data_IF_495347749616
#
_entry.id   IF_495347749616
#
_cell.length_a   1.000
_cell.length_b   1.000
_cell.length_c   1.000
_cell.angle_alpha   90.00
_cell.angle_beta   90.00
_cell.angle_gamma   90.00
#
_symmetry.space_group_name_H-M   'P 1'
#
loop_
_entity.id
_entity.type
_entity.pdbx_description
1 polymer ?
#
# COMPACT_ATOMS: atom_id res chain seq x y z
N UNK A 1 -6.31 -20.50 -3.27
CA UNK A 1 -5.74 -19.52 -2.53
C UNK A 1 -4.88 -20.73 -1.61
N UNK A 2 -3.74 -20.85 -1.31
CA UNK A 2 -2.88 -21.39 -0.79
C UNK A 2 -3.16 -21.47 0.64
N UNK A 3 -2.43 -22.45 1.36
CA UNK A 3 -2.75 -22.09 2.87
C UNK A 3 -2.11 -20.88 3.72
N UNK A 4 -0.92 -20.55 3.26
CA UNK A 4 -0.13 -19.08 3.67
C UNK A 4 -0.70 -17.77 3.26
N UNK A 5 -1.38 -17.84 1.84
CA UNK A 5 -2.15 -16.62 1.56
C UNK A 5 -3.15 -16.58 2.38
N UNK A 6 -4.01 -17.65 2.78
CA UNK A 6 -5.19 -17.65 3.41
C UNK A 6 -4.87 -17.07 4.78
N UNK A 7 -3.63 -17.27 5.47
CA UNK A 7 -3.37 -17.35 6.65
C UNK A 7 -2.98 -15.71 7.25
N UNK A 8 -2.38 -14.99 5.94
CA UNK A 8 -1.94 -13.49 5.57
C UNK A 8 -3.20 -12.96 5.50
N UNK A 9 -4.34 -13.44 4.74
CA UNK A 9 -6.01 -12.72 4.57
C UNK A 9 -6.30 -12.71 5.71
N UNK A 10 -6.48 -13.63 6.53
CA UNK A 10 -6.70 -13.38 7.96
C UNK A 10 -5.95 -13.06 8.92
N UNK A 11 -4.67 -12.29 8.81
CA UNK A 11 -4.06 -12.05 9.93
C UNK A 11 -4.42 -10.00 8.96
N UNK A 12 -4.77 -9.96 8.06
CA UNK A 12 -4.76 -8.45 7.34
C UNK A 12 -6.71 -8.48 7.39
N UNK A 13 -7.62 -9.59 8.01
CA UNK A 13 -8.88 -8.87 8.46
C UNK A 13 -8.77 -8.12 9.60
N UNK A 14 -8.81 -6.69 9.17
CA UNK A 14 -9.21 -5.89 10.66
C UNK A 14 -10.10 -4.71 9.39
N UNK A 15 -10.25 -3.50 10.40
CA UNK A 15 -11.48 -2.70 9.70
C UNK A 15 -10.14 -1.41 9.28
N UNK A 16 -10.60 -1.49 8.13
CA UNK A 16 -9.49 -0.71 7.06
C UNK A 16 -10.62 0.98 6.53
N UNK A 17 -10.28 2.10 5.76
CA UNK A 17 -11.32 2.51 5.37
C UNK A 17 -11.11 2.64 3.75
N UNK A 18 -9.34 2.33 3.77
CA UNK A 18 -9.38 2.42 2.10
C UNK A 18 -8.60 1.44 1.85
N UNK A 19 -8.93 0.59 0.47
CA UNK A 19 -7.95 -0.14 -0.50
C UNK A 19 -7.53 0.88 -1.79
N UNK A 20 -6.28 1.15 -1.96
CA UNK A 20 -5.33 2.32 -2.47
C UNK A 20 -4.98 1.56 -3.73
N UNK A 21 -4.10 2.05 -4.83
CA UNK A 21 -3.56 1.91 -5.93
C UNK A 21 -2.40 2.83 -6.58
N UNK A 22 -1.19 2.51 -6.48
CA UNK A 22 -0.31 3.53 -6.67
C UNK A 22 0.60 3.30 -7.82
N UNK A 23 0.09 3.72 -9.19
CA UNK A 23 0.88 3.17 -9.99
C UNK A 23 2.54 4.38 -10.53
N UNK A 24 3.30 3.82 -10.68
CA UNK A 24 4.69 4.94 -11.13
C UNK A 24 4.62 5.06 -12.54
N UNK A 25 4.55 6.37 -13.10
CA UNK A 25 4.44 6.63 -14.26
C UNK A 25 5.98 6.45 -15.34
N UNK A 26 6.62 5.62 -14.57
CA UNK A 26 7.94 4.98 -15.44
C UNK A 26 8.56 3.80 -14.79
N UNK A 27 8.88 2.91 -15.49
CA UNK A 27 9.79 1.46 -14.87
C UNK A 27 10.32 1.45 -13.67
N UNK A 28 9.74 1.10 -12.28
CA UNK A 28 10.47 1.20 -11.08
C UNK A 28 10.79 -0.26 -10.43
N UNK A 29 11.86 -0.87 -10.25
CA UNK A 29 12.14 -2.07 -9.76
C UNK A 29 11.64 -2.24 -7.91
N UNK A 30 11.84 -3.42 -7.95
CA UNK A 30 11.34 -3.49 -6.25
C UNK A 30 12.33 -2.60 -5.28
N UNK A 31 13.91 -2.85 -5.60
CA UNK A 31 14.44 -2.17 -4.66
C UNK A 31 14.23 -0.71 -4.45
N UNK A 32 14.10 -0.03 -5.52
CA UNK A 32 13.68 1.22 -5.51
C UNK A 32 12.03 1.47 -4.98
N UNK A 33 11.37 0.58 -5.21
CA UNK A 33 9.85 0.80 -4.32
C UNK A 33 10.06 0.66 -2.99
N UNK A 34 10.99 0.03 -2.77
CA UNK A 34 10.90 -0.37 -1.26
C UNK A 34 11.50 0.80 -0.69
N UNK A 35 12.58 1.84 -1.31
CA UNK A 35 13.17 2.74 -0.96
C UNK A 35 11.77 3.91 -0.85
N UNK A 36 11.31 4.34 -1.96
CA UNK A 36 9.95 5.02 -1.89
C UNK A 36 9.02 4.97 -0.89
N UNK A 37 8.65 3.63 -0.50
CA UNK A 37 7.35 3.52 0.43
C UNK A 37 8.34 3.58 1.79
N UNK A 38 9.26 3.25 2.16
CA UNK A 38 9.72 3.29 3.44
C UNK A 38 10.14 5.29 3.50
N UNK A 39 10.09 5.95 2.43
CA UNK A 39 10.07 7.07 2.26
C UNK A 39 8.63 7.72 2.66
N UNK A 40 7.21 7.10 1.93
CA UNK A 40 6.27 7.72 2.63
C UNK A 40 5.93 7.26 3.50
N UNK A 41 6.69 5.83 4.33
CA UNK A 41 5.95 5.98 5.67
C UNK A 41 6.86 6.91 7.00
N UNK A 42 7.78 7.15 6.15
CA UNK A 42 8.55 8.47 7.38
C UNK A 42 8.29 9.76 7.10
N UNK A 43 7.76 9.94 5.80
CA UNK A 43 6.46 11.08 5.79
C UNK A 43 5.64 10.91 6.30
N UNK A 44 4.63 9.97 6.60
CA UNK A 44 3.50 9.48 7.13
C UNK A 44 3.55 9.52 8.61
N UNK A 45 4.62 8.89 9.33
CA UNK A 45 5.57 9.31 10.37
C UNK A 45 5.13 10.65 11.43
N UNK A 46 5.92 11.59 10.29
CA UNK A 46 5.78 12.97 10.60
C UNK A 46 4.75 13.86 11.00
N UNK A 47 3.49 13.44 10.23
CA UNK A 47 2.00 13.87 10.58
C UNK A 47 1.71 13.93 11.86
N UNK A 48 0.57 14.59 12.56
CA UNK A 48 0.15 14.16 13.50
C UNK A 48 -1.56 14.01 13.47
N UNK A 49 -1.44 12.60 13.13
CA UNK A 49 -2.19 11.93 12.43
C UNK A 49 -1.74 10.13 12.94
N UNK A 50 -3.23 9.55 13.70
CA UNK A 50 -3.43 8.51 14.12
C UNK A 50 -3.87 7.60 12.53
N UNK A 51 -3.20 6.53 12.32
CA UNK A 51 -3.12 5.65 11.17
C UNK A 51 -2.47 4.29 10.98
N UNK A 52 -3.31 3.19 10.12
CA UNK A 52 -2.43 2.03 9.53
C UNK A 52 -2.14 2.06 8.79
N UNK A 53 -1.85 1.61 8.09
CA UNK A 53 -1.12 0.92 6.73
C UNK A 53 -0.37 -0.14 6.42
N UNK A 54 -1.53 -0.96 5.21
CA UNK A 54 -0.50 -2.42 4.81
C UNK A 54 -0.07 -2.28 3.65
N UNK A 55 1.11 -1.91 3.30
CA UNK A 55 1.31 -2.15 1.54
C UNK A 55 1.41 -3.45 1.10
N UNK A 56 1.58 -4.03 -0.11
CA UNK A 56 1.89 -4.76 -0.82
C UNK A 56 2.73 -3.89 -2.54
N UNK A 57 3.45 -4.94 -2.97
CA UNK A 57 4.19 -4.22 -4.49
C UNK A 57 3.83 -5.67 -5.39
N UNK A 58 3.56 -5.25 -6.55
CA UNK A 58 3.06 -6.44 -7.50
C UNK A 58 3.69 -5.87 -8.94
N UNK A 59 4.21 -6.85 -9.26
CA UNK A 59 4.94 -6.91 -10.36
C UNK A 59 4.01 -6.92 -11.75
N UNK A 60 4.17 -5.93 -12.56
CA UNK A 60 3.37 -5.51 -13.67
C UNK A 60 3.58 -7.26 -14.39
N UNK A 61 2.52 -7.30 -15.28
CA UNK A 61 3.01 -8.49 -16.25
C UNK A 61 4.17 -8.61 -17.15
N UNK A 62 5.15 -7.37 -17.55
CA UNK A 62 5.83 -7.25 -18.17
C UNK A 62 7.17 -7.87 -17.44
N UNK A 63 7.13 -7.85 -15.92
CA UNK A 63 8.25 -7.88 -14.83
C UNK A 63 8.72 -6.52 -14.96
N UNK A 64 8.80 -5.59 -15.53
CA UNK A 64 10.20 -4.37 -15.91
C UNK A 64 9.59 -3.29 -15.02
N UNK A 65 8.60 -3.30 -14.18
CA UNK A 65 8.24 -2.69 -13.21
C UNK A 65 6.92 -3.15 -12.28
N UNK A 66 6.82 -2.66 -10.85
CA UNK A 66 5.96 -2.81 -9.92
C UNK A 66 4.94 -1.82 -9.38
N UNK A 67 3.30 -1.81 -9.12
CA UNK A 67 2.91 -1.12 -8.63
C UNK A 67 2.60 -1.13 -7.43
N UNK A 68 1.99 -0.36 -6.88
CA UNK A 68 1.42 -1.14 -4.92
C UNK A 68 -0.05 -0.79 -4.59
N UNK A 69 -0.07 -2.01 -3.89
CA UNK A 69 -1.85 -2.02 -3.66
C UNK A 69 -1.72 -1.88 -1.87
N UNK A 70 -2.28 -0.71 -1.55
CA UNK A 70 -2.62 -0.72 0.09
C UNK A 70 -3.79 -0.94 0.93
N UNK A 71 -3.94 -1.13 1.75
CA UNK A 71 -5.16 -1.10 3.12
C UNK A 71 -4.57 -0.04 3.93
N UNK A 72 -5.57 0.99 4.02
CA UNK A 72 -5.42 2.12 4.51
C UNK A 72 -6.52 2.49 6.17
N UNK A 73 -6.11 2.60 6.62
CA UNK A 73 -7.08 2.85 7.76
C UNK A 73 -6.83 4.33 8.55
N UNK A 74 -7.66 5.29 8.77
CA UNK A 74 -7.43 6.65 9.05
C UNK A 74 -7.29 7.90 7.96
N UNK A 75 -7.64 8.95 8.37
CA UNK A 75 -7.65 9.85 7.05
C UNK A 75 -6.24 10.41 6.69
N UNK A 76 -5.47 9.69 5.92
CA UNK A 76 -4.21 9.88 5.28
C UNK A 76 -4.45 9.68 3.73
N UNK A 77 -5.10 9.54 3.00
CA UNK A 77 -5.16 9.53 1.72
C UNK A 77 -4.76 10.88 1.25
N UNK A 78 -4.93 11.97 1.34
CA UNK A 78 -5.01 12.87 0.56
C UNK A 78 -3.19 13.10 1.02
N UNK A 79 -2.62 13.01 2.51
CA UNK A 79 -1.06 12.32 2.57
C UNK A 79 -0.41 11.89 1.48
N UNK A 80 -1.03 10.63 1.23
CA UNK A 80 -0.46 10.06 0.32
C UNK A 80 -0.08 10.28 -0.69
N UNK A 81 -1.50 11.12 -1.54
CA UNK A 81 -1.40 12.02 -2.84
C UNK A 81 -0.67 13.00 -3.00
N UNK A 82 -0.33 13.63 -1.64
CA UNK A 82 0.40 14.54 -1.85
C UNK A 82 1.92 14.33 -1.55
N UNK A 83 2.03 13.50 -1.23
CA UNK A 83 3.65 12.99 -1.36
C UNK A 83 4.01 12.01 -2.87
N UNK A 84 2.94 11.24 -3.50
CA UNK A 84 3.48 10.87 -4.48
C UNK A 84 3.45 11.66 -5.45
N UNK A 85 2.29 12.88 -5.37
CA UNK A 85 2.60 14.02 -6.61
C UNK A 85 3.62 14.57 -6.45
N UNK A 86 3.96 15.12 -5.36
CA UNK A 86 4.50 16.40 -5.07
C UNK A 86 6.46 16.08 -5.26
N UNK A 87 6.84 14.83 -5.08
CA UNK A 87 7.76 14.05 -5.68
C UNK A 87 7.54 13.53 -6.87
N UNK A 88 6.56 13.55 -7.91
CA UNK A 88 6.61 13.48 -9.30
C UNK A 88 6.64 11.96 -9.44
N UNK A 89 6.13 11.06 -8.74
CA UNK A 89 6.49 9.28 -8.88
C UNK A 89 5.12 9.27 -9.62
N UNK A 90 4.12 9.75 -9.73
CA UNK A 90 3.00 9.64 -10.76
C UNK A 90 1.99 11.31 -10.87
N UNK A 91 0.79 11.14 -12.10
CA UNK A 91 0.07 12.26 -11.44
C UNK A 91 -1.04 11.59 -10.66
N UNK A 92 -1.90 12.28 -10.51
CA UNK A 92 -3.24 12.13 -9.54
C UNK A 92 -4.06 11.10 -10.35
N UNK A 93 -4.15 11.23 -11.99
CA UNK A 93 -4.34 9.79 -12.44
C UNK A 93 -4.35 8.40 -12.43
N UNK A 94 -3.25 8.42 -11.89
CA UNK A 94 -2.74 6.92 -11.59
C UNK A 94 -2.65 6.30 -10.01
N UNK A 95 -3.20 7.19 -9.44
CA UNK A 95 -3.36 6.80 -7.83
C UNK A 95 -5.06 6.80 -7.98
N UNK A 96 -5.72 5.98 -7.08
CA UNK A 96 -6.91 5.23 -7.07
C UNK A 96 -6.99 5.01 -5.09
N UNK A 97 -8.15 5.47 -4.69
CA UNK A 97 -8.11 5.50 -3.39
C UNK A 97 -9.54 5.21 -3.52
N UNK A 98 -10.14 3.63 -3.03
CA UNK A 98 -11.84 3.29 -3.12
C UNK A 98 -12.23 2.62 -1.51
N UNK A 99 -13.24 3.13 -1.17
CA UNK A 99 -14.02 2.54 -0.12
C UNK A 99 -13.19 1.28 0.03
N UNK A 100 -13.16 0.92 1.24
CA UNK A 100 -13.01 -0.89 1.75
C UNK A 100 -13.84 -1.61 1.94
N UNK A 101 -14.23 -2.25 1.30
CA UNK A 101 -15.51 -3.30 1.28
C UNK A 101 -14.88 -4.59 1.81
N UNK A 102 -15.54 -5.00 3.08
CA UNK A 102 -15.06 -6.21 3.65
C UNK A 102 -15.28 -7.27 2.90
N UNK A 103 -16.28 -7.39 2.31
CA UNK A 103 -17.06 -8.53 1.68
C UNK A 103 -16.57 -8.29 0.06
N UNK A 104 -15.97 -7.47 -0.28
CA UNK A 104 -15.22 -7.89 -1.68
C UNK A 104 -13.60 -8.56 -1.70
N UNK A 105 -13.14 -8.84 -0.23
CA UNK A 105 -12.06 -9.72 0.04
C UNK A 105 -11.15 -9.02 -0.16
N UNK A 106 -10.88 -7.26 0.18
CA UNK A 106 -9.45 -6.97 -0.89
C UNK A 106 -8.18 -7.55 0.11
N UNK A 107 -8.04 -8.05 1.16
CA UNK A 107 -7.64 -8.40 2.26
C UNK A 107 -6.76 -9.73 1.75
N UNK A 108 -7.65 -10.40 1.39
CA UNK A 108 -7.64 -11.73 0.55
C UNK A 108 -6.42 -11.33 -0.79
N UNK A 109 -7.32 -10.35 -1.54
CA UNK A 109 -6.56 -10.26 -2.93
C UNK A 109 -5.11 -9.75 -2.34
N UNK A 110 -4.42 -9.12 -1.53
CA UNK A 110 -2.99 -8.25 -1.39
C UNK A 110 -2.30 -9.54 -0.61
N UNK A 111 -3.24 -10.74 0.00
CA UNK A 111 -2.54 -11.23 0.54
C UNK A 111 -1.97 -12.64 -0.39
N UNK A 112 -2.71 -12.74 -1.82
CA UNK A 112 -2.38 -13.39 -2.97
C UNK A 112 -1.05 -13.01 -3.11
N UNK A 113 -0.12 -12.24 -3.00
CA UNK A 113 1.29 -11.21 -2.85
C UNK A 113 1.51 -11.60 -2.74
N UNK A 114 1.44 -12.02 -1.46
CA UNK A 114 2.79 -12.44 -0.51
C UNK A 114 3.52 -13.45 -0.19
N UNK A 115 3.04 -14.75 -1.28
CA UNK A 115 3.66 -15.60 -1.27
C UNK A 115 5.12 -15.17 -3.00
N UNK A 116 4.91 -14.51 -3.42
CA UNK A 116 6.08 -13.85 -4.89
C UNK A 116 7.26 -13.55 -3.80
N UNK A 117 8.25 -13.25 -4.83
CA UNK A 117 9.16 -13.08 -4.06
C UNK A 117 9.07 -11.37 -4.01
N UNK A 118 8.26 -10.34 -3.29
CA UNK A 118 7.90 -9.13 -3.56
C UNK A 118 8.33 -8.59 -2.40
N UNK A 119 7.99 -7.31 -1.85
CA UNK A 119 8.17 -6.09 -1.11
C UNK A 119 6.91 -5.66 -0.70
N UNK A 120 6.56 -5.41 0.60
CA UNK A 120 5.47 -5.13 1.83
C UNK A 120 6.18 -4.68 2.97
N UNK A 121 4.88 -4.01 3.37
CA UNK A 121 4.92 -3.72 5.12
C UNK A 121 4.04 -3.35 5.76
N UNK A 122 3.89 -3.23 6.64
CA UNK A 122 2.73 -3.11 8.09
C UNK A 122 3.55 -1.60 8.96
N UNK A 123 2.77 -0.74 8.46
CA UNK A 123 3.21 0.86 9.41
C UNK A 123 2.31 1.05 10.21
N UNK A 124 1.80 1.37 11.55
CA UNK A 124 0.95 2.58 12.39
C UNK A 124 1.77 2.99 13.18
N UNK A 125 1.13 4.29 13.07
CA UNK A 125 1.26 5.72 13.88
C UNK A 125 0.40 5.52 15.04
N UNK A 126 0.98 4.90 16.16
CA UNK A 126 0.64 5.07 17.66
C UNK A 126 0.62 6.47 17.98
N UNK A 127 0.17 7.80 18.19
CA UNK A 127 0.23 8.96 19.07
C UNK A 127 0.72 8.51 20.00
N UNK A 128 1.61 8.68 20.39
CA UNK A 128 2.44 8.93 21.82
C UNK A 128 1.35 9.93 22.77
N UNK A 129 0.40 9.31 23.35
CA UNK A 129 -0.14 9.79 24.55
C UNK A 129 0.86 10.55 25.50
#
# INVERSE_FOLDING_TARGET
MNKLARAYGNMLDREWNYFSTLTYKWPVKQNRNRKIMDWLANTLYSIDKKFEMFWVSEWHRSGSSVHNHLLVKGDITQDIDRFWTSNRLSDKKFISHIEYEKDKGANFYVAKYLDKNIEYDYICSNLKT
#
